data_IF_517786162684
#
_entry.id   IF_517786162684
#
_cell.length_a   1.000
_cell.length_b   1.000
_cell.length_c   1.000
_cell.angle_alpha   90.00
_cell.angle_beta   90.00
_cell.angle_gamma   90.00
#
_symmetry.space_group_name_H-M   'P 1'
#
loop_
_entity.id
_entity.type
_entity.pdbx_description
1 polymer ?
#
# COMPACT_ATOMS: atom_id res chain seq x y z
N UNK A 1 14.55 -2.70 -12.89
CA UNK A 1 13.32 -2.61 -12.19
C UNK A 1 12.96 -1.78 -11.22
N UNK A 2 11.83 -1.17 -12.04
CA UNK A 2 11.51 -0.28 -10.30
C UNK A 2 10.68 -0.57 -9.34
N UNK A 3 10.58 -2.13 -9.48
CA UNK A 3 9.33 -2.92 -8.48
C UNK A 3 10.19 -3.18 -7.49
N UNK A 4 11.30 -3.33 -7.81
CA UNK A 4 12.21 -3.65 -6.71
C UNK A 4 12.86 -1.99 -5.85
N UNK A 5 12.62 -1.46 -6.04
CA UNK A 5 13.18 -0.63 -5.65
C UNK A 5 12.21 0.12 -4.16
N UNK A 6 10.60 -0.59 -4.62
CA UNK A 6 9.40 -0.31 -3.59
C UNK A 6 8.52 0.72 -3.97
N UNK A 7 7.21 0.63 -3.73
CA UNK A 7 6.10 1.55 -3.75
C UNK A 7 6.77 3.27 -3.60
N UNK A 8 7.44 3.80 -2.85
CA UNK A 8 7.22 4.98 -2.63
C UNK A 8 8.45 5.55 -3.92
N UNK A 9 9.20 4.68 -5.18
CA UNK A 9 10.33 5.03 -5.68
C UNK A 9 9.12 5.54 -7.16
N UNK A 10 8.27 4.95 -7.16
CA UNK A 10 7.41 5.62 -8.08
C UNK A 10 6.24 6.74 -7.69
N UNK A 11 6.53 7.70 -7.26
CA UNK A 11 6.50 9.07 -6.60
C UNK A 11 4.91 9.06 -6.75
N UNK A 12 4.15 7.91 -6.16
CA UNK A 12 2.61 8.53 -6.20
C UNK A 12 2.08 9.35 -5.27
N UNK A 13 2.69 10.30 -4.62
CA UNK A 13 2.46 11.55 -3.69
C UNK A 13 2.70 12.46 -4.20
N UNK A 14 3.15 12.82 -5.51
CA UNK A 14 2.91 13.88 -6.45
C UNK A 14 1.97 13.65 -7.41
N UNK A 15 1.17 12.44 -7.47
CA UNK A 15 0.23 12.25 -8.19
C UNK A 15 -1.63 13.31 -7.68
N UNK A 16 -1.70 13.86 -8.53
CA UNK A 16 -2.89 14.80 -8.14
C UNK A 16 -4.28 13.97 -8.27
N UNK A 17 -4.14 12.71 -8.94
CA UNK A 17 -5.46 12.00 -8.70
C UNK A 17 -5.49 10.99 -7.88
N UNK A 18 -4.20 10.72 -7.12
CA UNK A 18 -4.16 10.12 -5.84
C UNK A 18 -4.92 10.82 -4.68
N UNK A 19 -5.69 10.14 -4.08
CA UNK A 19 -6.03 10.93 -2.39
C UNK A 19 -4.98 10.28 -1.56
N UNK A 20 -4.73 11.42 -0.30
CA UNK A 20 -3.88 11.12 1.33
C UNK A 20 -4.38 9.39 1.15
N UNK A 21 -5.67 8.93 1.44
CA UNK A 21 -6.00 7.85 2.17
C UNK A 21 -5.93 6.16 0.85
N UNK A 22 -6.10 7.27 -0.39
CA UNK A 22 -5.63 6.06 -1.24
C UNK A 22 -4.18 5.72 -1.21
N UNK A 23 -3.04 6.89 -1.39
CA UNK A 23 -1.89 6.74 -1.31
C UNK A 23 -1.49 6.09 0.12
N UNK A 24 -1.84 6.04 1.24
CA UNK A 24 -2.07 5.57 2.96
C UNK A 24 -2.25 3.69 1.89
N UNK A 25 -3.55 3.73 1.83
CA UNK A 25 -3.98 1.81 1.41
C UNK A 25 -3.11 1.79 -0.02
N UNK A 26 -2.82 2.33 -0.81
CA UNK A 26 -1.58 1.72 -1.69
C UNK A 26 -0.15 0.68 -1.27
N UNK A 27 0.28 1.93 -0.36
CA UNK A 27 1.14 1.45 0.65
C UNK A 27 1.64 0.80 1.60
N UNK A 28 0.59 0.69 1.93
CA UNK A 28 -0.08 -0.63 3.28
C UNK A 28 -0.30 -2.27 2.14
N UNK A 29 -0.93 -2.27 0.80
CA UNK A 29 -0.89 -3.18 -0.09
C UNK A 29 0.27 -3.91 -0.39
N UNK A 30 0.91 -2.49 -1.06
CA UNK A 30 2.21 -2.84 -1.77
C UNK A 30 3.63 -2.34 -0.80
N UNK A 31 3.11 -3.10 0.55
CA UNK A 31 5.03 -3.30 1.36
C UNK A 31 5.58 -3.70 0.97
N UNK A 32 6.51 -3.70 0.93
CA UNK A 32 8.07 -4.64 0.20
C UNK A 32 8.51 -6.13 0.79
N UNK A 33 8.08 -6.04 1.82
CA UNK A 33 8.30 -7.58 2.61
C UNK A 33 6.36 -7.95 2.86
N UNK A 34 6.17 -9.30 2.05
CA UNK A 34 4.88 -9.72 2.31
C UNK A 34 4.37 -10.05 3.14
N UNK A 35 5.22 -10.32 4.33
CA UNK A 35 4.39 -10.54 5.58
C UNK A 35 3.17 -9.23 6.70
N UNK A 36 4.36 -7.94 5.72
CA UNK A 36 3.75 -6.90 6.60
C UNK A 36 2.66 -6.18 5.42
N UNK A 37 2.31 -6.75 4.21
CA UNK A 37 1.35 -6.46 3.88
C UNK A 37 -0.46 -6.53 4.20
N UNK A 38 -1.01 -5.68 4.13
CA UNK A 38 -2.51 -5.67 4.70
C UNK A 38 -3.27 -6.63 4.20
N UNK A 39 -4.01 -7.64 4.64
CA UNK A 39 -4.78 -8.72 4.01
C UNK A 39 -3.49 -10.17 4.34
N UNK A 40 -2.27 -10.20 4.92
CA UNK A 40 -1.43 -10.96 5.76
C UNK A 40 -1.53 -11.37 7.13
N UNK A 41 -1.69 -10.03 7.65
CA UNK A 41 -2.20 -10.48 9.17
C UNK A 41 -3.04 -10.75 9.84
N UNK A 42 -3.24 -11.07 10.86
CA UNK A 42 -4.24 -12.40 12.04
C UNK A 42 -5.26 -11.92 11.30
N UNK A 43 -5.71 -10.96 10.59
CA UNK A 43 -7.21 -10.93 10.53
C UNK A 43 -7.70 -10.60 8.76
N UNK A 44 -6.72 -10.90 8.35
CA UNK A 44 -6.46 -11.61 6.47
C UNK A 44 -7.17 -9.72 5.84
N UNK A 45 -8.30 -10.50 5.03
CA UNK A 45 -8.80 -9.19 4.16
C UNK A 45 -9.93 -8.77 4.70
N UNK A 46 -10.37 -8.99 6.42
CA UNK A 46 -11.08 -7.66 7.00
C UNK A 46 -10.46 -6.74 7.21
N UNK A 47 -8.67 -6.59 7.52
CA UNK A 47 -7.96 -5.61 7.39
C UNK A 47 -7.66 -4.66 6.01
N UNK A 48 -8.26 -5.04 4.70
CA UNK A 48 -8.50 -4.58 3.86
C UNK A 48 -9.50 -3.80 3.72
N UNK A 49 -10.77 -4.36 4.36
CA UNK A 49 -12.14 -4.04 3.94
C UNK A 49 -11.97 -2.98 5.44
N UNK A 50 -11.25 -2.49 6.26
CA UNK A 50 -11.63 -1.71 7.67
C UNK A 50 -10.42 -0.65 7.22
N UNK A 51 -9.86 -0.69 6.05
CA UNK A 51 -9.07 0.62 5.77
C UNK A 51 -9.62 1.70 5.63
N UNK A 52 -9.57 2.82 6.01
CA UNK A 52 -10.17 4.26 5.90
C UNK A 52 -9.55 5.06 5.25
#
# INVERSE_FOLDING_TARGET
>A
MKTLKGIDALGLAQNKYISLKALQFIRRLCRFNPSERLGVGKYGIQEIRSHK
#
